data_IF_279288729900
#
_entry.id   IF_279288729900
#
_cell.length_a   1.000
_cell.length_b   1.000
_cell.length_c   1.000
_cell.angle_alpha   90.00
_cell.angle_beta   90.00
_cell.angle_gamma   90.00
#
_symmetry.space_group_name_H-M   'P 1'
#
loop_
_entity.id
_entity.type
_entity.pdbx_description
1 polymer ?
#
# COMPACT_ATOMS: atom_id res chain seq x y z
N UNK A 1 -61.75 60.87 -33.15
CA UNK A 1 -61.70 59.35 -33.18
C UNK A 1 -63.42 58.99 -32.72
N UNK A 2 -63.44 57.97 -32.26
CA UNK A 2 -64.90 57.79 -31.67
C UNK A 2 -64.15 56.89 -30.33
N UNK A 3 -65.36 57.49 -29.12
CA UNK A 3 -64.50 56.85 -27.59
C UNK A 3 -64.76 55.43 -27.78
N UNK A 4 -63.84 54.04 -27.28
CA UNK A 4 -63.98 53.17 -26.96
C UNK A 4 -65.55 52.83 -26.11
N UNK A 5 -66.45 52.09 -26.66
CA UNK A 5 -67.57 51.68 -25.48
C UNK A 5 -66.39 51.24 -24.12
N UNK A 6 -67.10 51.64 -22.98
CA UNK A 6 -66.36 51.37 -22.05
C UNK A 6 -66.74 49.83 -21.78
N UNK A 7 -65.65 49.08 -20.90
CA UNK A 7 -65.79 47.84 -20.45
C UNK A 7 -66.36 47.69 -19.35
N UNK A 8 -67.89 46.71 -19.21
CA UNK A 8 -68.26 46.36 -17.62
C UNK A 8 -67.46 45.64 -16.69
N UNK A 9 -67.69 45.64 -15.64
CA UNK A 9 -67.12 44.53 -14.51
C UNK A 9 -66.83 43.16 -15.03
N UNK A 10 -67.95 42.62 -15.33
CA UNK A 10 -67.88 41.19 -16.16
C UNK A 10 -67.03 40.61 -16.87
N UNK A 11 -67.15 41.87 -17.81
CA UNK A 11 -65.90 42.10 -19.30
C UNK A 11 -64.36 42.41 -18.60
N UNK A 12 -64.24 42.30 -17.36
CA UNK A 12 -62.40 42.79 -17.09
C UNK A 12 -62.03 41.73 -15.68
N UNK A 13 -64.00 41.67 -15.29
CA UNK A 13 -63.33 40.30 -13.70
C UNK A 13 -63.67 38.88 -14.66
N UNK A 14 -62.60 37.99 -14.12
CA UNK A 14 -62.92 36.81 -14.26
C UNK A 14 -62.81 35.74 -13.24
N UNK A 15 -63.76 35.43 -12.64
CA UNK A 15 -63.74 34.94 -11.01
C UNK A 15 -63.43 33.24 -11.60
N UNK A 16 -62.70 33.02 -10.86
CA UNK A 16 -62.86 31.47 -10.27
C UNK A 16 -63.40 30.79 -10.12
N UNK A 17 -64.39 30.16 -10.43
CA UNK A 17 -65.68 29.39 -10.23
C UNK A 17 -65.39 28.57 -9.28
N UNK A 18 -65.97 28.39 -7.64
CA UNK A 18 -65.34 27.19 -6.72
C UNK A 18 -66.34 25.78 -6.88
N UNK A 19 -67.40 26.29 -7.86
CA UNK A 19 -67.93 24.68 -8.49
C UNK A 19 -67.06 23.88 -8.72
N UNK A 20 -66.19 24.49 -9.21
CA UNK A 20 -65.29 23.50 -10.39
C UNK A 20 -64.00 22.80 -9.53
N UNK A 21 -63.88 23.48 -8.29
CA UNK A 21 -62.71 22.65 -7.77
C UNK A 21 -63.98 21.24 -6.37
N UNK A 22 -63.12 20.38 -6.43
CA UNK A 22 -63.46 18.99 -5.79
C UNK A 22 -62.79 19.18 -4.60
N UNK A 23 -62.29 19.75 -3.89
CA UNK A 23 -62.03 19.90 -2.59
C UNK A 23 -62.26 20.77 -2.08
N UNK A 24 -62.14 21.42 -0.79
CA UNK A 24 -62.07 22.10 0.84
C UNK A 24 -61.14 23.26 0.82
N UNK A 25 -60.25 22.56 0.56
CA UNK A 25 -59.01 23.03 1.22
C UNK A 25 -57.44 22.25 0.94
N UNK A 26 -56.54 23.35 0.52
CA UNK A 26 -55.22 22.72 -1.18
C UNK A 26 -54.59 21.57 -0.07
N UNK A 27 -54.79 21.01 1.18
CA UNK A 27 -54.59 20.28 1.91
C UNK A 27 -55.18 18.85 1.90
N UNK A 28 -56.25 18.98 1.39
CA UNK A 28 -56.87 17.71 0.69
C UNK A 28 -56.73 17.30 -0.20
N UNK A 29 -55.98 17.99 -1.10
CA UNK A 29 -55.24 17.47 -2.59
C UNK A 29 -53.86 16.70 -2.64
N UNK A 30 -53.39 15.41 -3.18
CA UNK A 30 -52.87 14.70 -3.41
C UNK A 30 -51.35 15.70 -4.39
N UNK A 31 -50.25 15.20 -4.25
CA UNK A 31 -49.34 15.74 -4.48
C UNK A 31 -49.39 15.30 -5.83
N UNK A 32 -49.02 16.18 -6.99
CA UNK A 32 -49.17 15.87 -8.25
C UNK A 32 -47.40 15.04 -8.67
N UNK A 33 -47.65 14.00 -9.88
CA UNK A 33 -46.06 13.00 -9.88
C UNK A 33 -45.62 14.00 -10.26
N UNK A 34 -45.95 14.75 -11.75
CA UNK A 34 -45.53 15.26 -12.48
C UNK A 34 -45.65 16.83 -12.42
N UNK A 35 -44.89 17.71 -12.69
CA UNK A 35 -44.78 19.26 -12.73
C UNK A 35 -45.78 19.23 -14.07
N UNK A 36 -46.80 19.95 -13.70
CA UNK A 36 -48.23 20.03 -14.85
C UNK A 36 -47.79 21.72 -15.88
N UNK A 37 -48.03 21.15 -17.31
CA UNK A 37 -47.80 21.80 -18.42
C UNK A 37 -46.83 22.29 -18.78
N UNK A 38 -45.81 21.21 -18.49
CA UNK A 38 -44.04 21.78 -18.82
C UNK A 38 -43.75 20.02 -19.72
N UNK A 39 -44.76 19.31 -20.77
CA UNK A 39 -44.67 18.13 -21.52
C UNK A 39 -43.35 18.40 -22.14
N UNK A 40 -43.03 19.02 -23.05
CA UNK A 40 -41.67 19.89 -23.84
C UNK A 40 -40.42 19.82 -23.30
N UNK A 41 -40.29 19.88 -21.95
CA UNK A 41 -39.29 19.54 -20.75
C UNK A 41 -39.20 18.52 -20.32
N UNK A 42 -40.66 17.92 -19.62
CA UNK A 42 -40.49 16.46 -19.57
C UNK A 42 -39.54 15.28 -20.42
N UNK A 43 -40.91 15.53 -21.79
CA UNK A 43 -39.80 14.66 -23.13
C UNK A 43 -38.14 14.94 -23.10
N UNK A 44 -37.91 16.05 -22.67
CA UNK A 44 -36.49 16.22 -23.63
C UNK A 44 -35.69 15.46 -22.22
N UNK A 45 -35.95 15.67 -20.99
CA UNK A 45 -35.42 14.91 -19.68
C UNK A 45 -35.24 13.47 -20.26
N UNK A 46 -36.33 12.84 -20.44
CA UNK A 46 -36.83 11.60 -20.32
C UNK A 46 -35.62 10.91 -21.65
N UNK A 47 -35.67 12.13 -22.97
CA UNK A 47 -34.74 11.79 -24.25
C UNK A 47 -33.78 11.43 -23.55
N UNK A 48 -32.73 12.44 -23.20
CA UNK A 48 -31.45 13.06 -22.39
C UNK A 48 -30.80 11.87 -21.66
N UNK A 49 -31.78 11.67 -20.24
CA UNK A 49 -31.76 10.64 -19.43
C UNK A 49 -31.57 9.29 -20.03
N UNK A 50 -31.92 8.75 -21.07
CA UNK A 50 -31.95 7.96 -21.62
C UNK A 50 -31.02 7.49 -22.84
N UNK A 51 -29.92 8.41 -23.00
CA UNK A 51 -28.71 8.43 -23.83
C UNK A 51 -27.46 7.74 -22.71
N UNK A 52 -27.01 6.62 -22.61
CA UNK A 52 -26.42 5.76 -22.34
C UNK A 52 -24.72 6.00 -23.44
N UNK A 53 -24.72 7.07 -24.17
CA UNK A 53 -23.61 6.69 -24.70
C UNK A 53 -22.15 8.40 -23.99
N UNK A 54 -21.50 7.95 -24.06
CA UNK A 54 -20.25 9.09 -23.83
C UNK A 54 -20.28 10.33 -24.31
N UNK A 55 -20.29 11.29 -23.83
CA UNK A 55 -20.43 12.97 -24.12
C UNK A 55 -21.57 13.50 -24.57
N UNK A 56 -22.48 12.68 -24.03
CA UNK A 56 -23.72 13.38 -23.85
C UNK A 56 -24.25 14.16 -22.67
N UNK A 57 -24.44 15.00 -22.62
CA UNK A 57 -24.85 16.33 -20.92
C UNK A 57 -25.93 16.81 -21.99
N UNK A 58 -27.32 17.27 -20.42
CA UNK A 58 -28.11 17.93 -20.32
C UNK A 58 -27.92 18.82 -19.96
N UNK A 59 -28.48 20.31 -20.40
CA UNK A 59 -28.15 21.54 -19.50
C UNK A 59 -29.58 22.28 -19.97
N UNK A 60 -30.37 22.38 -18.56
CA UNK A 60 -31.53 23.05 -18.95
C UNK A 60 -31.98 24.81 -18.51
N UNK A 61 -32.52 25.14 -19.24
CA UNK A 61 -32.25 26.43 -19.65
C UNK A 61 -34.14 26.93 -19.24
N UNK A 62 -34.62 27.92 -18.13
CA UNK A 62 -35.92 28.81 -18.27
C UNK A 62 -35.20 30.23 -17.19
N UNK A 63 -36.59 30.82 -17.21
CA UNK A 63 -36.49 32.34 -16.69
C UNK A 63 -36.35 31.56 -14.99
N UNK A 64 -36.07 32.64 -14.10
CA UNK A 64 -36.05 32.79 -12.98
C UNK A 64 -37.21 32.55 -11.98
N UNK A 65 -37.11 31.95 -10.99
CA UNK A 65 -38.60 31.51 -10.27
C UNK A 65 -39.34 29.83 -10.85
N UNK A 66 -38.93 29.38 -12.31
CA UNK A 66 -39.60 28.34 -12.70
C UNK A 66 -39.65 26.98 -12.00
N UNK A 67 -39.18 26.85 -10.94
CA UNK A 67 -38.86 25.96 -10.43
C UNK A 67 -37.59 24.85 -10.69
N UNK A 68 -36.95 25.29 -12.03
CA UNK A 68 -35.61 24.29 -12.68
C UNK A 68 -34.92 23.44 -11.94
N UNK A 69 -34.69 23.40 -10.59
CA UNK A 69 -33.65 22.26 -10.39
C UNK A 69 -34.71 21.30 -9.49
N UNK A 70 -35.71 21.57 -8.81
CA UNK A 70 -36.90 20.91 -8.21
C UNK A 70 -37.39 20.02 -9.59
N UNK A 71 -37.87 20.18 -10.32
CA UNK A 71 -37.68 19.75 -11.62
C UNK A 71 -37.07 19.11 -11.95
N UNK A 72 -35.87 19.17 -12.33
CA UNK A 72 -34.98 18.32 -12.53
C UNK A 72 -34.31 17.17 -11.44
N UNK A 73 -34.23 17.24 -10.80
CA UNK A 73 -34.32 17.08 -9.43
C UNK A 73 -35.45 15.75 -9.16
N UNK A 74 -36.67 15.86 -9.15
CA UNK A 74 -37.53 15.20 -9.08
C UNK A 74 -37.55 14.35 -10.46
N UNK A 75 -37.63 14.34 -11.42
CA UNK A 75 -37.37 13.59 -12.36
C UNK A 75 -36.00 13.00 -12.66
N UNK A 76 -35.49 13.19 -12.45
CA UNK A 76 -33.67 12.41 -12.26
C UNK A 76 -33.92 11.22 -10.81
N UNK A 77 -34.35 11.57 -9.84
CA UNK A 77 -34.89 10.79 -8.48
C UNK A 77 -35.55 9.55 -8.94
N UNK A 78 -36.85 10.00 -9.73
CA UNK A 78 -37.87 8.97 -9.69
C UNK A 78 -36.93 8.11 -10.95
N UNK A 79 -36.29 8.78 -11.79
CA UNK A 79 -35.44 7.64 -13.06
C UNK A 79 -34.66 6.73 -12.71
N UNK A 80 -33.30 7.56 -11.87
CA UNK A 80 -32.46 7.07 -11.35
C UNK A 80 -32.95 5.95 -10.11
N UNK A 81 -33.84 5.99 -9.41
CA UNK A 81 -33.92 5.09 -8.45
C UNK A 81 -34.40 3.45 -9.40
N UNK A 82 -34.86 3.65 -10.81
CA UNK A 82 -35.23 2.49 -11.33
C UNK A 82 -34.18 1.99 -11.84
N UNK A 83 -32.65 2.29 -12.16
CA UNK A 83 -30.86 1.92 -12.61
C UNK A 83 -30.39 0.99 -12.08
N UNK A 84 -29.87 0.24 -12.04
CA UNK A 84 -28.92 -0.62 -11.17
C UNK A 84 -28.13 0.43 -10.29
N UNK A 85 -28.03 -0.20 -9.45
CA UNK A 85 -27.29 0.36 -8.04
C UNK A 85 -25.44 0.76 -8.79
N UNK A 86 -24.96 1.74 -8.67
CA UNK A 86 -23.46 1.57 -9.56
C UNK A 86 -22.55 0.77 -8.62
N UNK A 87 -21.17 0.50 -9.16
CA UNK A 87 -20.03 0.24 -8.71
C UNK A 87 -19.75 0.60 -7.19
N UNK A 88 -19.09 0.14 -6.37
CA UNK A 88 -18.17 0.70 -4.88
C UNK A 88 -17.05 0.90 -5.93
N UNK A 89 -15.76 2.05 -5.60
CA UNK A 89 -14.86 2.10 -6.03
C UNK A 89 -13.87 2.78 -4.99
N UNK A 90 -12.98 2.08 -4.99
CA UNK A 90 -11.46 2.47 -4.38
C UNK A 90 -10.36 2.28 -4.66
N UNK A 91 -9.59 3.43 -3.58
CA UNK A 91 -8.18 3.55 -4.12
C UNK A 91 -7.67 2.71 -3.30
N UNK A 92 -6.62 2.00 -4.38
CA UNK A 92 -5.39 1.20 -3.03
C UNK A 92 -3.76 1.78 -3.56
N UNK A 93 -2.88 1.70 -2.75
CA UNK A 93 -1.73 1.91 -3.10
C UNK A 93 -0.96 1.36 -4.61
N UNK A 94 -0.41 1.86 -5.35
CA UNK A 94 0.39 1.82 -6.12
C UNK A 94 2.04 0.79 -5.76
N UNK A 95 2.53 -0.01 -5.67
CA UNK A 95 3.51 -0.64 -4.94
C UNK A 95 4.90 0.17 -6.45
N UNK A 96 4.26 0.29 -7.79
CA UNK A 96 5.45 0.16 -8.64
C UNK A 96 5.29 2.13 -8.62
N UNK A 97 4.01 2.73 -8.45
CA UNK A 97 4.50 4.38 -8.83
C UNK A 97 3.48 4.62 -7.70
N UNK A 98 3.77 4.83 -6.32
CA UNK A 98 3.60 5.35 -5.44
C UNK A 98 2.71 6.97 -5.51
N UNK A 99 2.93 7.64 -6.38
CA UNK A 99 2.14 9.17 -7.06
C UNK A 99 0.74 8.78 -7.68
N UNK A 100 0.89 7.14 -8.55
CA UNK A 100 -0.36 6.97 -8.71
C UNK A 100 -0.99 5.97 -8.03
N UNK A 101 -1.96 6.32 -7.49
CA UNK A 101 -2.94 5.48 -6.90
C UNK A 101 -4.04 4.45 -7.55
N UNK A 102 -3.71 2.85 -7.69
CA UNK A 102 -4.56 2.24 -8.48
C UNK A 102 -6.01 2.39 -7.98
N UNK A 103 -7.16 1.96 -9.34
CA UNK A 103 -8.44 1.70 -8.67
C UNK A 103 -8.98 0.15 -8.87
N UNK A 104 -9.95 0.18 -7.64
CA UNK A 104 -10.45 -0.90 -8.02
C UNK A 104 -12.06 -0.96 -7.77
N UNK A 105 -12.73 -1.10 -8.81
CA UNK A 105 -14.14 -1.49 -8.85
C UNK A 105 -14.60 -2.45 -8.04
N UNK A 106 -15.20 -2.17 -7.59
CA UNK A 106 -16.06 -3.83 -6.53
C UNK A 106 -17.81 -3.85 -6.83
N UNK A 107 -18.32 -4.51 -6.59
CA UNK A 107 -19.87 -4.43 -6.62
C UNK A 107 -20.32 -4.07 -5.17
N UNK A 108 -21.49 -3.02 -5.50
CA UNK A 108 -22.13 -2.15 -4.31
C UNK A 108 -21.78 -3.07 -3.37
N UNK A 109 -21.51 -2.16 -2.29
CA UNK A 109 -21.75 -2.50 -1.06
C UNK A 109 -20.69 -3.34 -0.64
N UNK A 110 -19.50 -4.26 -1.43
CA UNK A 110 -18.55 -4.89 -1.08
C UNK A 110 -17.48 -3.75 -0.75
N UNK A 111 -17.08 -2.53 -1.13
CA UNK A 111 -16.02 -1.83 -0.90
C UNK A 111 -15.58 -1.92 1.02
N UNK A 112 -16.86 -1.63 1.54
CA UNK A 112 -17.12 -1.11 2.92
C UNK A 112 -15.93 -2.67 3.64
N UNK A 113 -16.64 -3.61 2.73
CA UNK A 113 -16.11 -5.19 3.73
C UNK A 113 -13.99 -4.95 3.15
N UNK A 114 -14.53 -4.75 2.09
CA UNK A 114 -12.87 -4.63 1.09
C UNK A 114 -11.42 -3.98 2.25
N UNK A 115 -12.52 -2.64 2.93
CA UNK A 115 -11.96 -1.62 3.22
C UNK A 115 -11.62 -2.41 4.70
N UNK A 116 -12.09 -2.84 5.19
CA UNK A 116 -12.47 -3.57 6.41
C UNK A 116 -10.87 -4.59 6.70
N UNK A 117 -11.55 -6.06 5.75
CA UNK A 117 -10.80 -6.70 5.33
C UNK A 117 -8.82 -6.29 5.31
N UNK A 118 -8.82 -5.39 4.56
CA UNK A 118 -7.50 -5.23 4.12
C UNK A 118 -6.66 -4.13 5.64
N UNK A 119 -7.77 -3.59 6.20
CA UNK A 119 -7.26 -2.59 7.35
C UNK A 119 -6.99 -3.92 8.83
N UNK A 120 -7.72 -5.11 8.97
CA UNK A 120 -7.62 -6.49 9.73
C UNK A 120 -6.33 -7.00 8.94
N UNK A 121 -5.98 -6.93 7.76
CA UNK A 121 -4.93 -7.15 7.60
C UNK A 121 -3.51 -7.03 7.83
N UNK A 122 -3.89 -5.67 7.65
CA UNK A 122 -2.27 -4.51 8.08
C UNK A 122 -2.09 -4.92 10.20
N UNK A 123 -3.32 -4.96 10.79
CA UNK A 123 -3.25 -5.33 11.89
C UNK A 123 -2.89 -6.67 12.27
N UNK A 124 -2.84 -7.67 11.42
CA UNK A 124 -2.18 -8.82 11.31
C UNK A 124 -0.98 -9.05 11.03
N UNK A 125 -0.66 -8.31 9.94
CA UNK A 125 0.88 -8.28 9.60
C UNK A 125 1.71 -7.45 10.34
N UNK A 126 1.17 -6.56 11.18
CA UNK A 126 1.98 -5.73 12.51
C UNK A 126 2.47 -6.52 13.63
N UNK A 127 1.67 -8.01 13.64
CA UNK A 127 1.49 -8.08 14.49
C UNK A 127 2.77 -9.75 14.23
N UNK A 128 2.09 -10.45 13.25
CA UNK A 128 2.32 -12.08 12.68
C UNK A 128 3.69 -11.76 12.41
N UNK A 129 4.33 -11.12 11.71
CA UNK A 129 5.84 -10.58 11.17
C UNK A 129 6.54 -10.84 12.16
N UNK A 130 6.77 -10.03 13.39
CA UNK A 130 7.54 -9.49 14.34
C UNK A 130 7.93 -10.85 14.97
N UNK A 131 6.36 -11.60 15.43
CA UNK A 131 6.30 -13.01 16.23
C UNK A 131 7.01 -14.00 15.73
N UNK A 132 6.87 -13.80 13.98
CA UNK A 132 7.54 -14.75 13.45
C UNK A 132 9.28 -15.14 13.38
N UNK A 133 9.63 -13.71 13.31
CA UNK A 133 10.97 -13.26 13.63
C UNK A 133 11.58 -14.00 15.33
N UNK A 134 10.94 -13.50 16.22
CA UNK A 134 11.03 -14.00 17.49
C UNK A 134 10.79 -15.45 17.57
N UNK A 135 10.52 -16.39 16.68
CA UNK A 135 9.97 -17.66 16.70
C UNK A 135 11.88 -18.86 17.19
N UNK A 136 11.33 -19.79 18.01
CA UNK A 136 12.26 -20.28 18.00
C UNK A 136 13.16 -21.30 16.79
N UNK A 137 12.40 -21.26 15.80
CA UNK A 137 12.63 -21.79 14.56
C UNK A 137 13.55 -20.59 14.11
N UNK A 138 12.80 -19.71 13.70
CA UNK A 138 13.81 -18.70 13.01
C UNK A 138 15.41 -17.86 13.92
N UNK A 139 15.21 -18.22 15.23
CA UNK A 139 16.27 -17.84 15.95
C UNK A 139 16.98 -18.91 15.79
N UNK A 140 17.01 -20.20 15.93
CA UNK A 140 17.95 -21.38 15.72
C UNK A 140 18.44 -21.57 14.26
N UNK A 141 17.82 -20.98 12.96
CA UNK A 141 18.13 -20.92 12.01
C UNK A 141 19.59 -19.91 12.48
N UNK A 142 19.09 -18.89 12.29
CA UNK A 142 19.85 -17.37 12.32
C UNK A 142 21.13 -17.71 13.23
N UNK A 143 20.78 -18.53 14.18
CA UNK A 143 21.94 -18.99 15.26
C UNK A 143 22.92 -20.12 14.27
N UNK A 144 22.36 -21.00 13.80
CA UNK A 144 23.10 -21.90 12.71
C UNK A 144 24.17 -20.70 12.06
N UNK A 145 23.76 -20.29 11.21
CA UNK A 145 24.36 -18.96 10.28
C UNK A 145 25.46 -18.69 10.98
N UNK A 146 25.13 -17.74 12.24
CA UNK A 146 26.31 -17.23 12.23
C UNK A 146 27.34 -17.89 12.75
N UNK A 147 26.90 -19.31 13.65
CA UNK A 147 28.18 -20.46 13.71
C UNK A 147 28.52 -20.59 12.92
N UNK A 148 28.15 -21.00 11.65
CA UNK A 148 29.06 -21.34 10.71
C UNK A 148 29.85 -20.26 10.02
N UNK A 149 29.69 -19.16 9.89
CA UNK A 149 30.69 -18.15 9.83
C UNK A 149 31.57 -17.99 10.69
N UNK A 150 31.32 -18.44 11.93
CA UNK A 150 32.33 -17.82 13.19
C UNK A 150 33.28 -19.28 12.76
N UNK A 151 32.65 -20.64 12.38
CA UNK A 151 33.64 -21.42 12.36
C UNK A 151 34.39 -21.76 10.96
N UNK A 152 33.90 -20.93 10.46
CA UNK A 152 35.01 -20.19 8.97
C UNK A 152 35.95 -19.74 9.16
N UNK A 153 35.62 -18.59 9.88
CA UNK A 153 36.67 -17.83 10.44
C UNK A 153 37.74 -18.52 11.09
N UNK A 154 37.25 -19.03 12.05
CA UNK A 154 38.11 -19.63 13.04
C UNK A 154 38.79 -21.12 12.25
N UNK A 155 38.47 -21.74 11.51
CA UNK A 155 39.04 -22.80 10.81
C UNK A 155 40.12 -21.55 9.52
N UNK A 156 40.28 -21.02 9.03
CA UNK A 156 40.62 -20.21 7.96
C UNK A 156 41.91 -19.67 8.80
N UNK A 157 41.82 -19.30 9.95
CA UNK A 157 43.03 -17.98 10.93
C UNK A 157 43.48 -19.52 11.69
N UNK A 158 42.79 -20.88 12.21
CA UNK A 158 43.83 -21.39 12.83
C UNK A 158 44.59 -22.68 11.80
N UNK A 159 44.38 -22.82 10.49
CA UNK A 159 45.11 -23.23 9.45
C UNK A 159 46.55 -22.46 9.51
N UNK A 160 46.30 -21.23 9.22
CA UNK A 160 47.48 -20.37 9.37
C UNK A 160 48.62 -20.46 10.23
N UNK A 161 47.94 -20.14 11.77
CA UNK A 161 48.45 -20.79 13.64
C UNK A 161 49.20 -21.81 13.20
N UNK A 162 48.48 -23.37 12.57
CA UNK A 162 49.25 -24.35 12.79
C UNK A 162 50.19 -24.71 11.64
N UNK A 163 49.97 -23.77 10.33
CA UNK A 163 51.19 -24.04 9.86
C UNK A 163 52.08 -23.15 9.87
N UNK A 164 52.16 -21.65 10.94
CA UNK A 164 53.20 -20.78 11.29
C UNK A 164 53.89 -21.77 12.30
N UNK A 165 52.96 -22.01 13.12
CA UNK A 165 53.69 -23.29 14.65
C UNK A 165 54.92 -24.14 13.70
N UNK A 166 54.20 -25.02 12.33
CA UNK A 166 55.21 -25.78 12.00
C UNK A 166 56.26 -25.53 11.50
N UNK A 167 56.51 -23.94 11.03
CA UNK A 167 57.73 -23.29 10.43
C UNK A 167 58.76 -22.72 11.87
N UNK A 168 58.18 -22.85 13.24
CA UNK A 168 58.75 -22.14 14.28
C UNK A 168 58.15 -20.65 14.38
N UNK A 169 57.24 -20.56 13.95
CA UNK A 169 56.56 -18.82 13.58
C UNK A 169 55.52 -18.91 14.98
N UNK A 170 55.26 -17.53 15.41
CA UNK A 170 53.88 -17.89 16.65
C UNK A 170 53.50 -16.65 16.13
N UNK A 171 51.81 -16.84 15.43
CA UNK A 171 50.99 -15.63 15.25
C UNK A 171 50.22 -15.16 16.58
N UNK A 172 50.47 -14.11 16.68
CA UNK A 172 49.72 -13.28 17.61
C UNK A 172 49.20 -12.33 17.41
N UNK A 173 48.11 -12.30 18.49
CA UNK A 173 47.32 -10.80 18.23
C UNK A 173 47.24 -9.77 18.79
N UNK A 174 47.72 -8.65 18.16
CA UNK A 174 47.68 -7.30 18.60
C UNK A 174 46.90 -6.50 18.14
N UNK A 175 46.80 -5.24 19.04
CA UNK A 175 45.91 -4.00 19.06
C UNK A 175 45.15 -3.51 17.10
N UNK A 176 46.53 -3.95 16.69
CA UNK A 176 46.89 -3.69 15.39
C UNK A 176 46.13 -4.70 14.13
N UNK A 177 45.84 -6.03 14.30
CA UNK A 177 45.28 -7.01 13.82
C UNK A 177 46.76 -8.43 14.21
N UNK A 178 46.47 -9.34 13.38
CA UNK A 178 47.78 -10.16 13.85
C UNK A 178 48.79 -9.98 13.24
N UNK A 179 50.14 -10.15 13.70
CA UNK A 179 51.56 -10.24 13.48
C UNK A 179 52.12 -11.97 13.37
N UNK A 180 53.24 -11.85 13.18
CA UNK A 180 53.93 -13.00 13.11
C UNK A 180 55.47 -12.83 13.70
N UNK A 181 55.63 -13.52 14.61
CA UNK A 181 56.68 -13.58 15.57
C UNK A 181 57.67 -14.37 15.40
N UNK A 182 58.95 -15.02 15.27
CA UNK A 182 59.74 -15.82 15.37
C UNK A 182 59.70 -17.07 16.81
N UNK A 183 59.70 -18.10 16.52
CA UNK A 183 59.74 -18.74 18.18
C UNK A 183 61.15 -20.02 17.80
N UNK A 184 61.22 -20.48 19.31
CA UNK A 184 62.34 -21.09 19.45
C UNK A 184 62.33 -22.15 20.63
N UNK A 185 61.69 -23.57 20.54
CA UNK A 185 61.14 -24.45 21.57
C UNK A 185 60.13 -24.35 22.78
N UNK A 186 59.39 -23.64 21.62
CA UNK A 186 58.21 -23.48 21.94
C UNK A 186 57.40 -21.97 22.90
N UNK A 187 59.02 -21.22 22.54
CA UNK A 187 58.78 -19.70 22.97
C UNK A 187 59.16 -18.33 22.42
N UNK A 188 58.75 -17.15 22.35
CA UNK A 188 58.62 -16.15 21.17
C UNK A 188 60.14 -15.40 21.40
N UNK A 189 60.79 -16.19 20.27
CA UNK A 189 61.86 -15.01 20.46
C UNK A 189 62.22 -13.55 20.96
N UNK A 190 63.15 -12.81 21.95
CA UNK A 190 63.18 -11.76 21.77
C UNK A 190 64.12 -11.17 20.85
N UNK A 191 64.23 -9.44 20.53
CA UNK A 191 64.87 -9.33 19.28
C UNK A 191 65.95 -9.10 19.51
N UNK A 192 66.72 -9.12 20.73
CA UNK A 192 68.09 -8.94 21.20
C UNK A 192 68.39 -10.85 20.58
N UNK A 193 67.54 -11.99 20.76
CA UNK A 193 68.27 -12.70 21.10
C UNK A 193 68.45 -13.58 19.37
N UNK A 194 66.90 -12.96 18.70
CA UNK A 194 67.31 -12.54 17.05
C UNK A 194 68.07 -12.33 16.55
N UNK A 195 68.98 -11.47 16.99
CA UNK A 195 70.24 -11.05 16.57
C UNK A 195 71.63 -11.90 16.34
N UNK A 196 71.49 -12.96 17.11
CA UNK A 196 72.38 -14.10 17.40
C UNK A 196 72.48 -15.09 16.19
N UNK A 197 71.39 -14.80 15.16
CA UNK A 197 71.02 -15.73 13.88
C UNK A 197 71.52 -15.51 13.35
N UNK A 198 72.37 -17.05 12.40
CA UNK A 198 73.12 -16.39 11.64
C UNK A 198 72.02 -15.89 10.05
N UNK A 199 72.85 -15.44 9.53
CA UNK A 199 72.39 -14.63 7.75
C UNK A 199 71.60 -15.41 7.34
N UNK A 200 71.78 -16.92 6.79
CA UNK A 200 71.00 -17.96 6.70
C UNK A 200 69.97 -18.56 7.11
N UNK A 201 70.11 -18.26 8.69
CA UNK A 201 68.67 -18.96 9.56
C UNK A 201 67.68 -17.55 9.09
N UNK A 202 68.14 -16.46 9.12
CA UNK A 202 67.15 -14.57 9.36
C UNK A 202 66.26 -14.94 7.73
N UNK A 203 67.03 -15.01 6.71
CA UNK A 203 66.90 -15.24 5.74
C UNK A 203 65.43 -16.02 5.31
N UNK A 204 65.48 -17.55 5.88
CA UNK A 204 64.98 -18.88 6.25
C UNK A 204 63.43 -18.12 6.66
N UNK A 205 63.63 -18.02 7.71
CA UNK A 205 62.92 -16.65 8.89
C UNK A 205 61.49 -15.78 7.94
N UNK A 206 62.95 -14.70 7.32
CA UNK A 206 61.52 -13.81 6.92
C UNK A 206 61.17 -14.34 5.43
N UNK A 207 61.44 -15.46 4.90
CA UNK A 207 60.74 -15.84 3.36
C UNK A 207 59.61 -16.49 3.94
N UNK A 208 59.60 -17.30 5.22
CA UNK A 208 58.07 -17.70 5.53
C UNK A 208 57.16 -16.83 6.55
N UNK A 209 57.94 -15.97 6.98
CA UNK A 209 56.93 -14.56 7.43
C UNK A 209 56.42 -14.04 6.36
N UNK A 210 56.71 -13.79 4.99
CA UNK A 210 55.97 -13.13 4.44
C UNK A 210 55.00 -13.89 3.76
N UNK A 211 55.57 -15.32 3.43
CA UNK A 211 54.44 -16.03 3.09
C UNK A 211 53.32 -16.23 4.03
N UNK A 212 53.61 -16.24 5.24
CA UNK A 212 52.44 -16.64 5.80
C UNK A 212 51.90 -15.43 5.65
N UNK A 213 52.45 -14.41 6.13
CA UNK A 213 51.68 -12.80 6.26
C UNK A 213 51.02 -12.25 4.56
N UNK A 214 51.80 -13.05 3.08
CA UNK A 214 50.57 -13.37 2.50
C UNK A 214 49.19 -14.14 2.49
N UNK A 215 49.19 -15.36 2.92
CA UNK A 215 48.32 -16.35 3.24
C UNK A 215 47.17 -15.48 4.37
N UNK A 216 48.13 -14.96 5.16
CA UNK A 216 46.54 -14.28 6.38
C UNK A 216 46.27 -13.11 5.65
N UNK A 217 47.16 -12.52 4.51
CA UNK A 217 46.28 -11.49 3.66
C UNK A 217 44.61 -12.20 2.87
N UNK A 218 45.44 -13.11 2.56
CA UNK A 218 44.69 -13.47 1.22
C UNK A 218 43.14 -14.18 2.25
N UNK A 219 43.38 -15.15 3.54
CA UNK A 219 42.31 -14.79 3.99
C UNK A 219 41.20 -13.72 4.92
N UNK A 220 42.17 -12.91 5.32
CA UNK A 220 41.47 -11.44 5.88
C UNK A 220 41.06 -11.03 4.68
N UNK A 221 40.93 -10.70 3.41
CA UNK A 221 40.35 -10.72 1.91
C UNK A 221 38.97 -11.28 1.96
N UNK A 222 39.10 -12.71 2.19
CA UNK A 222 38.01 -13.35 2.21
C UNK A 222 36.55 -12.80 3.54
N UNK A 223 36.66 -12.53 3.96
CA UNK A 223 36.49 -11.92 5.37
C UNK A 223 35.08 -11.09 4.94
N UNK A 224 34.96 -9.78 4.26
CA UNK A 224 34.12 -9.28 3.32
C UNK A 224 33.31 -10.05 2.63
N UNK A 225 33.90 -11.14 1.91
CA UNK A 225 33.00 -12.10 0.78
C UNK A 225 32.09 -13.00 2.18
N UNK A 226 32.46 -13.24 2.85
CA UNK A 226 32.27 -14.41 3.76
C UNK A 226 30.79 -13.44 4.46
N UNK A 227 30.88 -12.07 5.10
CA UNK A 227 29.93 -11.57 5.35
C UNK A 227 29.11 -11.22 4.53
N UNK A 228 29.29 -10.86 3.82
CA UNK A 228 27.86 -10.66 1.99
C UNK A 228 27.11 -11.98 1.63
N UNK A 229 27.56 -13.17 1.74
CA UNK A 229 27.37 -14.56 1.59
C UNK A 229 26.44 -14.46 2.77
N UNK A 230 26.65 -14.30 4.15
CA UNK A 230 25.72 -14.64 5.22
C UNK A 230 24.37 -13.72 5.63
N UNK A 231 25.40 -12.39 4.81
CA UNK A 231 23.64 -11.17 4.46
C UNK A 231 22.78 -11.82 3.66
N UNK A 232 23.10 -12.28 2.19
CA UNK A 232 22.12 -12.48 1.24
C UNK A 232 21.71 -14.08 1.83
N UNK A 233 22.03 -15.03 2.67
CA UNK A 233 21.13 -16.26 3.51
C UNK A 233 20.22 -15.62 4.88
N UNK A 234 21.00 -14.36 5.36
CA UNK A 234 19.96 -13.96 6.06
C UNK A 234 18.71 -13.13 5.77
N UNK A 235 18.71 -12.35 4.94
CA UNK A 235 18.07 -11.90 4.03
C UNK A 235 16.66 -13.21 2.77
N UNK A 236 17.61 -14.27 2.75
CA UNK A 236 16.76 -15.48 2.34
C UNK A 236 16.00 -15.81 3.20
N UNK A 237 16.26 -16.17 4.38
CA UNK A 237 15.82 -17.01 5.62
C UNK A 237 14.52 -15.79 6.05
N UNK A 238 14.96 -14.29 6.13
CA UNK A 238 13.31 -13.76 6.52
C UNK A 238 12.36 -13.47 5.25
N UNK A 239 12.80 -13.74 4.13
CA UNK A 239 12.12 -13.77 2.63
C UNK A 239 10.78 -15.01 3.06
N UNK A 240 11.87 -16.09 3.59
CA UNK A 240 11.21 -17.52 3.72
C UNK A 240 10.21 -17.45 4.89
N UNK A 241 10.40 -16.88 6.16
CA UNK A 241 9.67 -16.72 7.45
C UNK A 241 8.41 -16.19 7.15
N UNK A 242 8.85 -15.10 6.17
CA UNK A 242 7.86 -13.73 6.08
C UNK A 242 6.67 -14.61 5.13
N UNK A 243 7.34 -15.41 4.18
CA UNK A 243 6.53 -15.76 3.03
C UNK A 243 4.99 -17.12 3.82
N UNK A 244 6.32 -17.67 4.26
CA UNK A 244 5.06 -18.63 5.43
C UNK A 244 4.41 -17.73 6.12
N UNK A 245 4.39 -16.91 6.97
CA UNK A 245 3.34 -15.94 8.02
C UNK A 245 2.23 -15.53 6.92
N UNK A 246 2.95 -15.16 5.57
CA UNK A 246 1.56 -14.18 4.96
C UNK A 246 0.81 -15.39 4.41
N UNK A 247 0.93 -16.60 4.23
CA UNK A 247 0.15 -17.70 3.69
C UNK A 247 -0.96 -18.20 4.20
N UNK A 248 -1.30 -17.78 5.51
CA UNK A 248 -2.68 -18.13 6.40
C UNK A 248 -3.43 -16.51 5.46
N UNK A 249 -2.95 -15.63 6.07
CA UNK A 249 -4.25 -14.28 6.33
C UNK A 249 -3.90 -13.88 4.92
N UNK A 250 -2.97 -13.43 3.91
CA UNK A 250 -3.51 -13.39 2.44
C UNK A 250 -4.05 -15.04 1.88
N UNK A 251 -3.87 -15.65 1.92
CA UNK A 251 -4.59 -17.31 1.55
C UNK A 251 -6.17 -17.19 1.80
N UNK A 252 -6.50 -16.71 3.19
CA UNK A 252 -8.28 -16.53 3.42
C UNK A 252 -8.63 -15.57 2.51
N UNK A 253 -8.07 -14.14 2.41
CA UNK A 253 -8.51 -13.23 1.96
C UNK A 253 -8.58 -13.47 0.10
N UNK A 254 -7.69 -13.83 -0.40
CA UNK A 254 -7.91 -14.83 -1.84
C UNK A 254 -8.60 -15.81 -2.03
N UNK A 255 -8.52 -16.51 -1.23
CA UNK A 255 -10.29 -17.35 -1.09
C UNK A 255 -11.60 -16.69 -1.36
N UNK A 256 -11.87 -15.38 -0.18
CA UNK A 256 -12.50 -14.86 -0.11
C UNK A 256 -12.99 -13.97 -1.49
N UNK A 257 -12.36 -13.19 -2.24
CA UNK A 257 -12.25 -12.49 -2.71
C UNK A 257 -12.12 -12.56 -4.26
N UNK A 258 -12.21 -14.48 -4.04
CA UNK A 258 -11.42 -15.41 -5.98
C UNK A 258 -12.27 -14.65 -7.29
N UNK A 259 -13.60 -14.51 -6.67
CA UNK A 259 -14.30 -13.64 -7.68
C UNK A 259 -14.16 -12.34 -8.75
N UNK A 260 -13.51 -11.78 -8.00
CA UNK A 260 -12.81 -10.52 -8.04
C UNK A 260 -11.04 -10.25 -8.70
N UNK A 261 -10.95 -10.77 -9.67
CA UNK A 261 -8.97 -10.93 -10.38
C UNK A 261 -8.42 -9.50 -9.84
N UNK A 262 -9.01 -8.09 -10.25
CA UNK A 262 -8.03 -7.28 -9.93
C UNK A 262 -7.92 -7.05 -8.28
N UNK A 263 -8.77 -7.86 -7.24
CA UNK A 263 -8.05 -7.54 -5.53
C UNK A 263 -7.34 -8.75 -5.88
N UNK A 264 -7.71 -10.01 -6.25
CA UNK A 264 -6.50 -11.06 -5.70
C UNK A 264 -5.05 -10.80 -6.64
N UNK A 265 -5.26 -10.16 -7.66
CA UNK A 265 -3.37 -9.25 -8.06
C UNK A 265 -3.42 -8.44 -7.04
N UNK A 266 -4.13 -7.41 -6.48
CA UNK A 266 -3.73 -6.56 -5.45
C UNK A 266 -2.78 -7.66 -4.75
N UNK A 267 -4.00 -8.30 -3.93
CA UNK A 267 -3.56 -9.23 -2.37
C UNK A 267 -2.04 -9.47 -3.13
N UNK A 268 -1.99 -10.39 -4.18
CA UNK A 268 -0.05 -10.65 -4.53
C UNK A 268 0.67 -9.77 -4.79
N UNK A 269 -0.06 -8.41 -5.26
CA UNK A 269 1.51 -7.28 -4.67
C UNK A 269 1.60 -7.01 -3.31
N UNK A 270 0.42 -6.80 -2.84
CA UNK A 270 0.82 -6.56 -1.48
C UNK A 270 1.84 -7.72 -0.99
N UNK A 271 1.15 -8.71 -0.96
CA UNK A 271 2.30 -10.10 -0.72
C UNK A 271 3.72 -9.62 -0.85
N UNK A 272 4.60 -9.63 -2.04
CA UNK A 272 5.35 -9.29 -2.71
C UNK A 272 5.91 -8.03 -2.10
N UNK A 273 4.84 -6.75 -1.45
CA UNK A 273 5.68 -5.65 -1.25
C UNK A 273 6.10 -5.90 0.22
N UNK A 274 5.23 -6.86 0.94
CA UNK A 274 5.70 -7.22 2.35
C UNK A 274 7.21 -8.01 2.58
N UNK A 275 6.86 -8.78 1.49
CA UNK A 275 8.64 -9.41 1.45
C UNK A 275 9.52 -9.01 1.12
N UNK A 276 9.38 -8.30 0.35
CA UNK A 276 10.66 -6.56 -0.01
C UNK A 276 11.44 -5.90 0.87
N UNK A 277 10.03 -5.89 1.93
CA UNK A 277 10.10 -4.99 3.12
C UNK A 277 10.25 -5.66 4.59
N UNK A 278 10.62 -6.90 4.42
CA UNK A 278 10.89 -7.80 5.50
C UNK A 278 11.03 -7.25 6.56
N UNK A 279 12.48 -7.26 6.55
CA UNK A 279 13.23 -6.47 7.23
C UNK A 279 12.70 -4.89 8.08
N UNK A 280 12.26 -4.12 7.55
CA UNK A 280 11.12 -2.95 7.90
C UNK A 280 10.24 -3.35 9.00
N UNK A 281 10.23 -4.70 9.28
CA UNK A 281 9.17 -4.95 10.16
C UNK A 281 9.62 -5.51 11.60
N UNK A 282 10.98 -5.78 11.48
CA UNK A 282 12.09 -6.10 12.53
C UNK A 282 12.82 -4.75 13.57
N UNK A 283 12.89 -3.66 12.58
CA UNK A 283 12.93 -2.29 12.83
C UNK A 283 11.94 -1.39 13.98
N UNK A 284 12.36 -1.65 15.32
CA UNK A 284 12.33 -0.93 16.49
C UNK A 284 11.33 -1.45 17.81
N UNK A 285 11.51 -0.61 18.72
CA UNK A 285 10.54 -0.94 19.78
C UNK A 285 9.37 -0.28 19.52
N UNK A 286 8.83 -0.15 18.90
CA UNK A 286 7.91 0.74 18.73
C UNK A 286 6.35 -0.49 17.00
N UNK A 287 7.01 -1.21 17.21
CA UNK A 287 7.17 -2.16 15.96
C UNK A 287 7.18 -1.44 14.41
N UNK A 288 6.23 -1.95 13.26
CA UNK A 288 6.99 -1.45 12.13
C UNK A 288 6.20 -0.18 11.74
N UNK A 289 6.96 0.57 10.79
CA UNK A 289 6.95 2.32 10.72
C UNK A 289 5.25 2.26 9.99
N UNK A 290 4.52 3.41 10.73
CA UNK A 290 2.97 3.42 10.04
C UNK A 290 2.52 3.55 8.73
N UNK A 291 4.05 4.39 8.52
CA UNK A 291 3.39 4.66 6.93
C UNK A 291 3.96 3.23 6.09
N UNK A 292 4.97 2.19 6.27
CA UNK A 292 4.36 0.68 5.70
C UNK A 292 2.90 0.52 5.97
N UNK A 293 2.71 -0.01 7.20
CA UNK A 293 1.60 -0.26 7.05
C UNK A 293 0.14 0.75 6.38
N UNK A 294 0.45 1.91 6.29
CA UNK A 294 -0.32 2.77 5.50
C UNK A 294 -0.73 2.44 4.27
N UNK A 295 0.50 1.64 3.53
CA UNK A 295 0.29 1.55 2.22
C UNK A 295 -0.78 0.04 1.90
N UNK A 296 -1.16 -0.66 3.41
CA UNK A 296 -1.81 -1.98 2.62
C UNK A 296 -3.57 -1.24 3.23
N UNK A 297 -3.45 -0.28 3.62
CA UNK A 297 -4.93 0.33 3.55
C UNK A 297 -5.77 0.60 2.70
N UNK A 298 -6.87 0.41 2.31
CA UNK A 298 -7.73 0.79 0.99
C UNK A 298 -8.15 2.31 1.49
N UNK A 299 -8.43 2.85 0.39
CA UNK A 299 -9.29 4.08 0.43
C UNK A 299 -10.98 4.04 -0.43
N UNK A 300 -11.66 3.78 0.50
CA UNK A 300 -12.96 3.78 0.11
C UNK A 300 -13.51 4.84 -0.62
N UNK A 301 -13.70 5.65 -1.85
CA UNK A 301 -13.93 6.56 -2.46
C UNK A 301 -15.58 6.69 -2.57
N UNK A 302 -16.18 5.82 -3.22
CA UNK A 302 -17.61 5.92 -3.56
C UNK A 302 -18.09 4.36 -2.88
N UNK A 303 -19.42 4.45 -2.01
CA UNK A 303 -19.94 3.47 -1.32
C UNK A 303 -21.40 3.88 -1.65
N UNK A 304 -21.80 2.56 -2.36
CA UNK A 304 -23.08 2.53 -2.65
C UNK A 304 -24.13 1.23 -1.90
N UNK A 305 -23.39 1.44 -0.77
CA UNK A 305 -24.07 0.06 -0.06
C UNK A 305 -25.87 0.24 0.47
N UNK A 306 -26.05 1.27 1.05
CA UNK A 306 -26.73 2.13 1.39
C UNK A 306 -27.69 2.61 -0.04
N UNK A 307 -27.28 2.52 -1.24
CA UNK A 307 -27.58 3.48 -2.25
C UNK A 307 -28.93 2.74 -3.05
N UNK A 308 -30.09 3.15 -3.34
CA UNK A 308 -31.26 2.32 -4.18
C UNK A 308 -31.35 3.01 -5.33
N UNK A 309 -30.82 2.19 -6.62
CA UNK A 309 -30.52 2.87 -7.86
C UNK A 309 -29.48 3.66 -7.80
N UNK A 310 -29.46 4.20 -9.47
CA UNK A 310 -28.70 5.32 -9.36
C UNK A 310 -28.44 6.53 -8.40
N UNK A 311 -27.84 6.86 -7.89
CA UNK A 311 -27.40 8.52 -7.56
C UNK A 311 -27.74 9.70 -7.77
N UNK A 312 -28.33 10.58 -7.53
CA UNK A 312 -28.49 11.95 -7.97
C UNK A 312 -27.81 13.09 -6.98
N UNK A 313 -26.46 13.41 -7.89
CA UNK A 313 -26.07 14.32 -6.71
C UNK A 313 -26.33 15.66 -7.38
N UNK A 314 -26.43 16.45 -6.15
CA UNK A 314 -26.75 17.99 -6.36
C UNK A 314 -25.23 19.00 -5.53
N UNK A 315 -24.42 19.44 -6.23
CA UNK A 315 -23.52 20.54 -5.79
C UNK A 315 -23.88 21.73 -6.14
N UNK A 316 -23.41 22.22 -5.12
CA UNK A 316 -24.45 23.94 -4.98
C UNK A 316 -22.78 24.46 -5.25
N UNK A 317 -21.78 24.08 -5.15
CA UNK A 317 -20.88 24.90 -4.98
C UNK A 317 -19.55 24.63 -5.89
N UNK A 318 -19.78 24.09 -7.10
CA UNK A 318 -19.18 22.96 -8.14
C UNK A 318 -17.91 24.27 -8.38
N UNK A 319 -16.71 23.83 -6.88
CA UNK A 319 -15.37 24.29 -7.58
C UNK A 319 -14.72 23.25 -7.82
N UNK A 320 -13.75 23.21 -7.78
CA UNK A 320 -12.82 22.13 -8.85
C UNK A 320 -12.18 20.83 -7.42
N UNK A 321 -12.56 20.90 -5.95
CA UNK A 321 -12.40 20.36 -4.93
C UNK A 321 -13.36 19.98 -4.77
N UNK A 322 -14.88 19.94 -4.65
CA UNK A 322 -15.79 19.08 -4.53
C UNK A 322 -15.90 18.40 -5.68
N UNK A 323 -15.57 18.67 -7.33
CA UNK A 323 -15.97 17.98 -8.12
C UNK A 323 -14.88 16.91 -8.66
N UNK A 324 -13.48 17.24 -8.30
CA UNK A 324 -12.38 16.50 -8.47
C UNK A 324 -11.57 16.24 -7.32
N UNK A 325 -12.37 16.00 -6.00
CA UNK A 325 -11.60 15.74 -4.69
C UNK A 325 -9.98 16.66 -4.52
N UNK A 326 -9.63 15.82 -3.40
CA UNK A 326 -8.26 17.08 -2.83
C UNK A 326 -7.24 15.80 -2.31
N UNK A 327 -5.84 16.10 -2.56
CA UNK A 327 -4.65 15.31 -1.72
C UNK A 327 -4.70 16.37 -1.13
N UNK A 328 -4.51 15.61 0.29
CA UNK A 328 -4.35 16.06 1.63
C UNK A 328 -2.50 15.15 2.07
N UNK A 329 -1.58 16.62 2.09
CA UNK A 329 -0.22 15.83 2.91
C UNK A 329 -0.06 16.54 3.85
N UNK A 330 0.34 15.00 4.69
CA UNK A 330 0.74 15.16 6.22
C UNK A 330 2.55 15.38 6.19
N UNK A 331 2.46 16.87 6.91
CA UNK A 331 3.87 17.38 6.79
C UNK A 331 4.91 16.56 8.03
#
# INVERSE_FOLDING_TARGET
>A
MPLPTPLTGDQVYHVCPENKLDFVTTDDLQDLDQPYGQDRVLRALEFGAGIRAEGFNLFVLGPSGAGKHELVERFLSLNAARQPVPPDWCHVYNFRFSDRPGAIQLPAGQGQQFKKDMSELAEELRTAIPAAFESEEYQARLQELQEEMAKRQHQGLFEIQEEANRNNIAMITTPAGFTFAPMRKGEVIDPEEYKNFSDEEKQLVESKVEELQKKLQQTIQQIPRMRKEVRERVHALNEEMVQLTLGGPIGELRGKWSHLPDIVDYLDAVREDVVEHAEAFQDGDNGPPAGLLARYKVNLLVDNAETVGAPVIYEDLPNHQHLAGQIEHRA
#
